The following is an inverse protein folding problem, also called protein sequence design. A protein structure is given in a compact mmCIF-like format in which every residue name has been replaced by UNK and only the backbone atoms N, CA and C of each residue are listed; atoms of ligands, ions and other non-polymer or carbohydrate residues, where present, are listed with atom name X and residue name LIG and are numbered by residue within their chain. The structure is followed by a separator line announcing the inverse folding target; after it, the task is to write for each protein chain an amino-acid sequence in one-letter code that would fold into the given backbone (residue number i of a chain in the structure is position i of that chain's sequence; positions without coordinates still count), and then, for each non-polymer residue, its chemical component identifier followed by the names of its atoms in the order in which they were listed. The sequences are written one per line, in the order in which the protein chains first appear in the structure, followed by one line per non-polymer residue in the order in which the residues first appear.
data_IF_504780312468
#
_entry.id   IF_504780312468
#
_cell.length_a   1.000
_cell.length_b   1.000
_cell.length_c   1.000
_cell.angle_alpha   90.00
_cell.angle_beta   90.00
_cell.angle_gamma   90.00
#
_symmetry.space_group_name_H-M   'P 1'
#
loop_
_entity.id
_entity.type
_entity.pdbx_description
1 polymer ?
#
# COMPACT_ATOMS: atom_id res chain seq x y z
N UNK A 1 51.50 3.32 -11.09
CA UNK A 1 51.05 1.45 -10.89
C UNK A 1 49.94 1.03 -10.34
N UNK A 2 48.87 0.66 -10.67
CA UNK A 2 47.60 0.63 -10.64
C UNK A 2 47.22 -0.55 -9.14
N UNK A 3 46.43 -0.12 -8.19
CA UNK A 3 46.74 -1.35 -7.12
C UNK A 3 46.01 -2.42 -7.59
N UNK A 4 46.11 -3.73 -6.87
CA UNK A 4 46.15 -4.70 -7.34
C UNK A 4 44.24 -4.89 -6.72
N UNK A 5 43.55 -5.79 -7.63
CA UNK A 5 42.04 -5.41 -7.58
C UNK A 5 41.72 -6.58 -6.24
N UNK A 6 41.23 -6.02 -5.07
CA UNK A 6 40.83 -6.88 -4.05
C UNK A 6 39.09 -7.79 -4.28
N UNK A 7 38.65 -8.79 -5.08
CA UNK A 7 37.61 -9.23 -5.41
C UNK A 7 36.50 -9.51 -3.76
N UNK A 8 36.09 -9.34 -3.04
CA UNK A 8 35.43 -9.53 -2.36
C UNK A 8 34.94 -10.58 -2.29
N UNK A 9 34.86 -11.66 -1.46
CA UNK A 9 34.02 -12.81 -1.37
C UNK A 9 32.43 -12.95 -1.83
N UNK A 10 32.26 -13.18 -3.18
CA UNK A 10 30.42 -12.66 -3.08
C UNK A 10 29.95 -14.02 -2.43
N UNK A 11 29.39 -13.52 -1.36
CA UNK A 11 28.14 -14.30 -1.19
C UNK A 11 27.23 -13.84 -1.65
N UNK A 12 26.78 -14.82 -2.94
CA UNK A 12 25.36 -14.66 -3.74
C UNK A 12 24.79 -15.93 -2.57
N UNK A 13 23.48 -15.00 -2.05
CA UNK A 13 22.49 -16.67 -1.73
C UNK A 13 22.06 -16.64 -2.89
N UNK A 14 22.16 -18.11 -3.27
CA UNK A 14 21.41 -18.71 -4.29
C UNK A 14 20.40 -19.26 -3.80
N UNK A 15 19.35 -18.71 -4.52
CA UNK A 15 17.74 -19.50 -3.91
C UNK A 15 17.87 -20.51 -5.38
N UNK A 16 18.52 -21.63 -5.11
CA UNK A 16 18.32 -22.85 -6.06
C UNK A 16 16.74 -23.01 -5.90
N UNK A 17 16.03 -22.20 -6.73
CA UNK A 17 14.90 -23.27 -7.30
C UNK A 17 15.65 -24.40 -8.35
N UNK A 18 15.21 -25.54 -7.58
CA UNK A 18 15.62 -27.23 -8.17
C UNK A 18 14.57 -26.95 -9.43
N UNK A 19 15.10 -27.27 -10.94
CA UNK A 19 14.91 -27.36 -11.66
C UNK A 19 13.44 -28.38 -12.01
N UNK A 20 12.53 -27.97 -12.54
CA UNK A 20 11.54 -29.09 -13.16
C UNK A 20 10.43 -29.82 -12.26
N UNK A 21 9.89 -29.27 -11.71
CA UNK A 21 8.20 -30.04 -11.95
C UNK A 21 7.68 -28.34 -12.34
N UNK A 22 6.74 -28.51 -13.53
CA UNK A 22 5.82 -27.41 -14.08
C UNK A 22 5.19 -26.73 -12.78
N UNK A 23 5.71 -26.05 -11.93
CA UNK A 23 4.78 -24.84 -11.20
C UNK A 23 4.89 -23.81 -12.20
N UNK A 24 3.31 -23.82 -12.99
CA UNK A 24 3.67 -22.05 -13.23
C UNK A 24 3.92 -21.13 -12.23
N UNK A 25 4.89 -20.08 -13.08
CA UNK A 25 5.01 -18.87 -12.66
C UNK A 25 3.83 -17.95 -13.31
N UNK A 26 2.53 -18.83 -12.30
CA UNK A 26 1.54 -18.12 -11.66
C UNK A 26 2.79 -16.71 -11.18
N UNK A 27 2.64 -15.94 -11.77
CA UNK A 27 2.82 -14.23 -11.24
C UNK A 27 2.11 -13.89 -9.94
N UNK A 28 2.88 -14.11 -9.15
CA UNK A 28 2.05 -13.65 -7.70
C UNK A 28 1.49 -12.83 -7.69
N UNK A 29 0.22 -12.23 -8.55
CA UNK A 29 -0.47 -11.30 -8.37
C UNK A 29 -0.78 -11.24 -7.33
N UNK A 30 -0.07 -10.41 -6.44
CA UNK A 30 -0.60 -9.67 -5.52
C UNK A 30 -1.76 -9.16 -5.90
N UNK A 31 -3.14 -9.36 -5.27
CA UNK A 31 -4.50 -9.03 -5.85
C UNK A 31 -4.14 -7.45 -5.59
N UNK A 32 -4.30 -6.72 -6.58
CA UNK A 32 -4.68 -5.31 -6.98
C UNK A 32 -5.88 -5.45 -6.42
N UNK A 33 -6.00 -4.70 -5.27
CA UNK A 33 -7.04 -4.12 -4.57
C UNK A 33 -7.26 -2.69 -5.35
N UNK A 34 -8.26 -3.22 -6.47
CA UNK A 34 -8.72 -1.37 -6.87
C UNK A 34 -9.47 -0.96 -5.75
N UNK A 35 -8.78 -0.30 -5.38
CA UNK A 35 -9.71 0.83 -4.29
C UNK A 35 -9.88 1.93 -4.80
N UNK A 36 -11.43 1.65 -5.41
CA UNK A 36 -12.00 2.56 -6.25
C UNK A 36 -12.38 3.63 -4.86
N UNK A 37 -11.80 4.70 -5.45
CA UNK A 37 -12.59 5.99 -4.09
C UNK A 37 -14.13 6.21 -4.65
N UNK A 38 -14.89 6.07 -3.73
CA UNK A 38 -16.22 6.43 -2.75
C UNK A 38 -16.93 5.27 -3.94
N UNK A 39 -17.02 4.19 -4.20
CA UNK A 39 -18.11 3.01 -3.93
C UNK A 39 -18.38 2.45 -2.79
N UNK A 40 -19.19 2.22 -1.79
CA UNK A 40 -19.58 1.72 -0.77
C UNK A 40 -19.66 0.00 -1.40
N UNK A 41 -18.81 -0.64 -1.78
CA UNK A 41 -18.98 -1.44 -2.33
C UNK A 41 -19.78 -2.78 -1.52
N UNK A 42 -20.92 -2.67 -1.17
CA UNK A 42 -21.70 -3.10 -0.41
C UNK A 42 -21.71 -4.67 -0.96
N UNK A 43 -21.15 -5.64 -1.89
CA UNK A 43 -20.55 -6.88 -1.94
C UNK A 43 -19.21 -7.28 -1.22
N UNK A 44 -18.27 -6.30 -1.01
CA UNK A 44 -17.45 -6.51 -0.08
C UNK A 44 -17.65 -6.83 0.68
N UNK A 45 -18.75 -5.89 1.72
CA UNK A 45 -18.63 -5.80 2.86
C UNK A 45 -19.72 -6.89 3.06
N UNK A 46 -20.81 -7.48 2.59
CA UNK A 46 -21.63 -8.27 2.04
C UNK A 46 -21.73 -9.59 1.66
N UNK A 47 -20.80 -10.16 1.95
CA UNK A 47 -20.32 -11.05 0.78
C UNK A 47 -21.35 -12.21 0.36
N UNK A 48 -21.60 -12.50 -0.71
CA UNK A 48 -22.75 -13.27 -1.05
C UNK A 48 -22.27 -14.43 -0.85
N UNK A 49 -23.68 -15.77 -0.61
CA UNK A 49 -24.91 -15.23 -0.41
C UNK A 49 -25.14 -15.80 1.10
N UNK A 50 -25.62 -14.06 2.10
CA UNK A 50 -26.04 -14.21 3.05
C UNK A 50 -27.59 -14.73 3.02
N UNK A 51 -27.95 -15.29 1.95
CA UNK A 51 -29.36 -15.94 1.89
C UNK A 51 -29.33 -17.61 2.88
N UNK A 52 -27.99 -17.92 2.98
CA UNK A 52 -28.09 -19.11 3.67
C UNK A 52 -28.44 -19.20 5.47
N UNK A 53 -28.15 -17.58 5.68
CA UNK A 53 -28.33 -17.51 7.33
C UNK A 53 -28.79 -16.04 7.74
N UNK A 54 -29.21 -15.14 7.49
CA UNK A 54 -29.70 -14.24 6.93
C UNK A 54 -31.36 -14.19 6.58
N UNK A 55 -32.75 -13.95 7.35
CA UNK A 55 -33.85 -13.44 6.87
C UNK A 55 -33.47 -12.54 5.96
N UNK A 56 -34.72 -12.19 4.62
CA UNK A 56 -34.92 -11.06 4.42
C UNK A 56 -34.79 -9.89 4.81
N UNK A 57 -35.86 -10.08 6.03
CA UNK A 57 -35.44 -8.36 6.83
C UNK A 57 -34.69 -8.30 7.49
N UNK A 58 -33.71 -9.25 7.81
CA UNK A 58 -32.10 -8.91 8.71
C UNK A 58 -31.49 -7.96 7.17
N UNK A 59 -31.41 -8.98 6.33
CA UNK A 59 -30.60 -8.17 5.09
C UNK A 59 -30.80 -6.81 4.91
N UNK A 60 -32.34 -6.33 5.46
CA UNK A 60 -32.43 -5.18 5.05
C UNK A 60 -32.21 -4.23 5.82
N UNK A 61 -32.11 -4.35 7.25
CA UNK A 61 -31.88 -4.07 8.71
C UNK A 61 -30.32 -3.93 8.28
N UNK A 62 -29.75 -4.51 7.85
CA UNK A 62 -27.92 -4.81 7.65
C UNK A 62 -27.75 -3.34 6.77
N UNK A 63 -28.50 -4.01 5.54
CA UNK A 63 -28.17 -2.54 4.60
C UNK A 63 -28.61 -1.25 4.63
N UNK A 64 -30.25 -1.07 5.83
CA UNK A 64 -29.89 -0.15 6.27
C UNK A 64 -28.46 1.16 7.69
N UNK A 65 -28.49 -0.25 8.18
CA UNK A 65 -27.08 0.57 9.00
C UNK A 65 -26.21 1.01 8.42
N UNK A 66 -25.70 0.25 7.56
CA UNK A 66 -24.24 0.14 6.59
C UNK A 66 -24.40 1.61 5.85
N UNK A 67 -25.82 1.93 5.17
CA UNK A 67 -26.18 2.91 4.64
C UNK A 67 -26.14 4.17 5.50
N UNK A 68 -26.69 4.20 6.68
CA UNK A 68 -27.09 4.93 7.80
C UNK A 68 -25.28 5.93 8.40
N UNK A 69 -24.38 4.42 8.21
CA UNK A 69 -23.01 4.53 8.99
C UNK A 69 -21.91 4.48 7.59
N UNK A 70 -22.25 5.60 6.63
CA UNK A 70 -21.75 4.64 5.10
C UNK A 70 -20.23 5.43 5.57
N UNK A 71 -20.10 6.43 5.97
CA UNK A 71 -18.93 7.59 6.31
C UNK A 71 -18.07 6.47 7.19
N UNK A 72 -18.50 5.76 8.19
CA UNK A 72 -17.14 4.86 8.75
C UNK A 72 -16.68 3.54 7.83
N UNK A 73 -17.64 3.11 6.53
CA UNK A 73 -17.41 2.45 5.93
C UNK A 73 -16.25 2.64 4.99
N UNK A 74 -16.40 4.16 4.32
CA UNK A 74 -16.03 4.52 3.46
C UNK A 74 -14.52 4.18 3.33
N UNK A 75 -13.84 3.86 2.34
CA UNK A 75 -12.32 3.63 1.60
C UNK A 75 -11.11 5.11 1.35
N UNK A 76 -12.09 5.91 1.64
CA UNK A 76 -11.46 7.30 1.91
C UNK A 76 -10.71 7.68 2.96
N UNK A 77 -9.96 7.88 3.77
CA UNK A 77 -9.33 7.96 5.20
C UNK A 77 -10.19 9.31 5.40
N UNK A 78 -10.20 9.35 6.26
CA UNK A 78 -10.63 10.68 7.16
C UNK A 78 -9.71 11.75 7.61
N UNK A 79 -10.29 12.77 7.80
CA UNK A 79 -9.47 14.06 8.69
C UNK A 79 -9.86 14.55 9.57
N UNK A 80 -9.17 14.66 10.89
CA UNK A 80 -9.80 15.74 11.92
C UNK A 80 -9.05 16.93 12.22
N UNK A 81 -9.69 17.80 12.66
CA UNK A 81 -8.53 18.69 12.86
C UNK A 81 -9.12 19.38 14.80
N UNK A 82 -9.23 18.37 15.11
CA UNK A 82 -9.16 18.60 16.70
C UNK A 82 -7.87 18.27 17.20
N UNK A 83 -6.47 17.74 16.92
CA UNK A 83 -5.48 17.44 17.01
C UNK A 83 -4.43 17.35 16.07
N UNK A 84 -3.33 18.08 15.98
CA UNK A 84 -1.73 17.94 15.44
C UNK A 84 -0.98 17.11 15.64
N UNK A 85 -0.38 16.26 15.93
CA UNK A 85 0.50 15.26 16.41
C UNK A 85 1.92 16.16 16.02
N UNK A 86 2.60 16.42 17.55
CA UNK A 86 3.89 17.06 17.22
C UNK A 86 4.42 15.39 17.41
N UNK A 87 6.29 15.60 17.09
CA UNK A 87 6.73 14.17 16.89
C UNK A 87 8.29 15.44 17.46
N UNK A 88 8.64 14.74 18.94
CA UNK A 88 9.25 14.97 19.36
C UNK A 88 10.85 14.41 19.14
N UNK A 89 12.41 14.97 19.14
CA UNK A 89 13.29 14.54 18.04
C UNK A 89 14.18 13.83 19.26
N UNK A 90 14.76 13.19 19.34
CA UNK A 90 15.91 12.56 20.09
C UNK A 90 17.12 13.60 19.62
N UNK A 91 17.50 13.73 18.67
CA UNK A 91 18.57 14.14 17.69
C UNK A 91 18.09 15.19 16.76
N UNK A 92 18.57 16.66 16.55
CA UNK A 92 18.20 17.10 15.39
C UNK A 92 19.22 17.07 14.29
N UNK A 93 19.97 16.27 14.49
CA UNK A 93 20.88 15.68 13.01
C UNK A 93 19.93 15.23 12.06
N UNK A 94 19.97 15.83 10.87
CA UNK A 94 19.02 15.25 9.59
C UNK A 94 19.67 14.03 8.95
N UNK A 95 18.56 12.95 8.86
CA UNK A 95 19.09 11.53 8.17
C UNK A 95 18.88 11.66 6.75
N UNK A 96 19.83 11.18 6.05
CA UNK A 96 19.49 11.42 4.66
C UNK A 96 19.61 10.31 4.28
N UNK A 97 18.98 9.16 3.04
CA UNK A 97 19.33 7.89 2.78
C UNK A 97 18.65 8.22 1.06
N UNK A 98 19.48 7.49 0.11
CA UNK A 98 19.29 7.47 -1.19
C UNK A 98 18.20 6.43 -1.50
N UNK A 99 17.18 7.06 -2.15
CA UNK A 99 16.55 6.20 -2.94
C UNK A 99 16.64 5.31 -3.42
N UNK A 100 15.96 3.73 -3.43
CA UNK A 100 16.26 2.88 -4.25
C UNK A 100 16.25 3.10 -5.58
N UNK A 101 16.60 2.32 -6.52
CA UNK A 101 16.48 1.82 -7.88
C UNK A 101 15.06 0.95 -7.93
N UNK A 102 14.43 1.73 -8.98
CA UNK A 102 12.82 0.92 -9.08
C UNK A 102 13.11 1.14 -10.65
N UNK A 103 12.47 -0.25 -11.06
CA UNK A 103 12.06 -0.42 -12.28
C UNK A 103 10.98 0.23 -13.08
N UNK A 104 10.84 0.16 -14.24
CA UNK A 104 9.61 1.24 -15.14
C UNK A 104 8.22 0.89 -14.83
N UNK A 105 8.25 -0.60 -14.57
CA UNK A 105 6.96 -0.95 -14.64
C UNK A 105 6.69 -0.33 -12.99
N UNK A 106 7.60 -0.36 -12.00
CA UNK A 106 6.69 0.07 -10.73
C UNK A 106 7.53 1.33 -10.42
N UNK A 107 7.97 2.22 -11.15
CA UNK A 107 7.97 3.58 -11.28
C UNK A 107 6.30 4.13 -12.19
N UNK A 108 5.97 3.20 -12.91
CA UNK A 108 4.24 3.29 -13.14
C UNK A 108 3.11 3.19 -12.38
N UNK A 109 3.35 2.23 -11.36
CA UNK A 109 2.56 2.00 -10.31
C UNK A 109 3.02 2.96 -9.12
N UNK A 110 4.09 3.40 -8.91
CA UNK A 110 4.24 4.47 -8.08
C UNK A 110 3.42 5.87 -8.47
N UNK A 111 3.99 6.00 -9.41
CA UNK A 111 3.11 7.52 -10.22
C UNK A 111 1.64 7.36 -10.04
N UNK A 112 0.98 6.77 -10.48
CA UNK A 112 -0.49 6.68 -9.90
C UNK A 112 -0.51 6.37 -8.80
N UNK A 113 0.03 5.81 -7.66
CA UNK A 113 -1.25 5.58 -6.32
C UNK A 113 -0.18 7.15 -5.57
N UNK A 114 1.16 7.89 -5.96
CA UNK A 114 1.49 9.31 -5.68
C UNK A 114 0.32 10.20 -5.81
N UNK A 115 -0.12 10.00 -7.20
CA UNK A 115 -0.91 11.14 -7.71
C UNK A 115 -2.61 10.75 -7.20
N UNK A 116 -2.99 9.89 -6.49
CA UNK A 116 -3.82 9.62 -5.64
C UNK A 116 -3.76 10.21 -4.33
N UNK A 117 -2.49 10.11 -3.89
CA UNK A 117 -2.51 10.38 -2.56
C UNK A 117 -2.74 12.05 -2.31
N UNK A 118 -2.21 12.66 -3.36
CA UNK A 118 -1.91 13.82 -4.11
C UNK A 118 -3.50 14.38 -4.20
N UNK A 119 -3.81 13.47 -4.64
CA UNK A 119 -5.68 14.03 -5.08
C UNK A 119 -6.52 14.35 -3.72
N UNK A 120 -6.13 13.09 -2.66
CA UNK A 120 -7.03 12.98 -2.06
C UNK A 120 -6.37 13.62 -0.37
N UNK A 121 -5.32 14.65 -0.59
CA UNK A 121 -4.97 15.53 0.43
C UNK A 121 -4.45 14.71 1.37
N UNK A 122 -3.22 13.49 1.22
CA UNK A 122 -2.87 12.66 2.68
C UNK A 122 -1.46 13.17 1.91
N UNK A 123 -0.65 13.16 1.53
CA UNK A 123 0.29 14.06 0.81
C UNK A 123 0.32 15.32 0.40
N UNK A 124 1.46 15.91 0.59
CA UNK A 124 1.92 17.06 -0.28
C UNK A 124 3.60 17.05 -0.58
N UNK A 125 3.65 18.48 -1.48
CA UNK A 125 5.33 18.40 -2.42
C UNK A 125 5.72 19.48 -0.95
N UNK A 126 6.85 19.11 -0.49
CA UNK A 126 7.78 19.59 0.25
C UNK A 126 9.36 19.42 0.34
N UNK A 127 10.10 20.20 0.59
CA UNK A 127 11.41 20.05 0.96
C UNK A 127 11.93 19.85 2.19
N UNK A 128 12.51 19.10 2.62
CA UNK A 128 13.42 18.35 4.11
C UNK A 128 14.42 17.99 3.85
N UNK A 129 15.28 18.48 5.18
CA UNK A 129 16.67 17.75 5.02
C UNK A 129 16.59 16.24 5.49
N UNK A 130 15.47 15.76 5.66
CA UNK A 130 15.10 14.30 6.18
C UNK A 130 14.78 13.60 4.44
N UNK A 131 15.12 12.19 4.65
CA UNK A 131 15.08 11.84 3.62
C UNK A 131 14.92 9.89 4.17
N UNK A 132 13.89 9.52 3.60
CA UNK A 132 13.96 8.10 3.55
C UNK A 132 13.37 6.84 2.41
N UNK A 133 14.18 6.19 1.77
CA UNK A 133 14.37 5.67 0.87
C UNK A 133 12.81 5.34 0.69
N UNK A 134 12.43 4.74 -0.42
CA UNK A 134 10.51 3.80 -0.18
C UNK A 134 10.61 2.72 -1.22
N UNK A 135 10.40 1.73 -0.94
CA UNK A 135 10.48 -0.14 -1.18
C UNK A 135 9.19 -0.45 -1.98
#
# INVERSE_FOLDING_TARGET
MLKPYYKRPEQINFLSLEAEEGIGVDELEIPRIEQTPNVLDLSEIIPEPIGSTLTEDQCQQLRNVIWKYRECFSNVPGKTDLVTHDIELVSDEPVMSKPYRTSPRQNEILRKEIQKMLSMKIIEVGYSDYTSPMI
#
